data_IF_652773952716
#
_entry.id   IF_652773952716
#
_cell.length_a   1.000
_cell.length_b   1.000
_cell.length_c   1.000
_cell.angle_alpha   90.00
_cell.angle_beta   90.00
_cell.angle_gamma   90.00
#
_symmetry.space_group_name_H-M   'P 1'
#
loop_
_entity.id
_entity.type
_entity.pdbx_description
1 polymer ?
#
# COMPACT_ATOMS: atom_id res chain seq x y z
N UNK A 1 -10.51 -37.36 -13.50
CA UNK A 1 -9.48 -37.28 -12.37
C UNK A 1 -8.61 -36.49 -12.93
N UNK A 2 -8.17 -35.26 -13.34
CA UNK A 2 -6.48 -35.08 -13.38
C UNK A 2 -6.50 -33.42 -13.61
N UNK A 3 -6.51 -32.90 -12.15
CA UNK A 3 -6.39 -31.66 -11.82
C UNK A 3 -5.14 -30.66 -12.70
N UNK A 4 -5.18 -30.28 -13.11
CA UNK A 4 -3.90 -29.09 -13.18
C UNK A 4 -4.19 -27.73 -12.31
N UNK A 5 -3.23 -27.75 -11.80
CA UNK A 5 -3.46 -27.05 -10.65
C UNK A 5 -2.88 -25.44 -11.20
N UNK A 6 -3.55 -24.45 -11.67
CA UNK A 6 -3.33 -23.19 -11.97
C UNK A 6 -2.30 -22.40 -10.84
N UNK A 7 -1.18 -22.42 -11.00
CA UNK A 7 -0.18 -21.79 -9.74
C UNK A 7 -0.33 -20.71 -10.24
N UNK A 8 -0.88 -20.12 -9.34
CA UNK A 8 -2.02 -18.67 -9.11
C UNK A 8 -0.27 -17.47 -9.37
N UNK A 9 0.22 -17.06 -10.50
CA UNK A 9 0.46 -15.70 -10.29
C UNK A 9 -0.24 -14.45 -10.24
N UNK A 10 0.17 -14.29 -8.74
CA UNK A 10 -0.43 -13.63 -8.76
C UNK A 10 -0.12 -12.18 -9.35
N UNK A 11 -0.63 -11.53 -10.05
CA UNK A 11 -0.61 -10.77 -11.42
C UNK A 11 -0.44 -9.14 -10.24
N UNK A 12 0.89 -8.83 -10.81
CA UNK A 12 1.04 -7.32 -10.11
C UNK A 12 -0.11 -6.40 -10.89
N UNK A 13 -0.59 -5.04 -10.58
CA UNK A 13 -1.50 -4.29 -10.95
C UNK A 13 -0.49 -4.12 -12.70
N UNK A 14 -1.32 -4.26 -13.37
CA UNK A 14 -0.98 -3.82 -14.70
C UNK A 14 -0.98 -2.26 -15.51
N UNK A 15 -0.53 -1.69 -14.70
CA UNK A 15 -0.38 -0.47 -15.00
C UNK A 15 1.33 0.22 -15.48
N UNK A 16 1.97 1.10 -16.10
CA UNK A 16 3.04 1.55 -16.57
C UNK A 16 3.75 1.90 -15.34
N UNK A 17 4.53 0.79 -14.41
CA UNK A 17 5.09 1.14 -13.48
C UNK A 17 6.39 1.58 -14.03
N UNK A 18 7.03 1.69 -14.87
CA UNK A 18 8.04 2.26 -15.08
C UNK A 18 7.62 3.55 -15.54
N UNK A 19 6.95 3.98 -16.29
CA UNK A 19 6.77 5.46 -16.67
C UNK A 19 6.42 5.67 -15.23
N UNK A 20 5.85 5.47 -14.20
CA UNK A 20 5.45 6.15 -12.75
C UNK A 20 6.96 6.25 -12.09
N UNK A 21 7.50 5.24 -12.39
CA UNK A 21 9.29 5.93 -11.71
C UNK A 21 9.59 6.26 -12.18
N UNK A 22 9.76 6.61 -13.97
CA UNK A 22 10.34 7.51 -14.45
C UNK A 22 9.93 9.38 -13.94
N UNK A 23 8.87 9.27 -14.25
CA UNK A 23 7.66 10.71 -13.55
C UNK A 23 8.13 10.99 -12.33
N UNK A 24 9.03 10.24 -11.55
CA UNK A 24 8.64 10.62 -10.01
C UNK A 24 9.55 11.41 -9.60
N UNK A 25 9.33 12.19 -8.61
CA UNK A 25 10.79 13.02 -8.06
C UNK A 25 11.71 11.93 -7.19
N UNK A 26 12.83 12.40 -6.71
CA UNK A 26 13.28 11.68 -5.87
C UNK A 26 12.88 11.87 -4.13
N UNK A 27 12.76 10.88 -3.56
CA UNK A 27 12.03 10.50 -2.60
C UNK A 27 10.53 10.47 -2.30
N UNK A 28 9.50 10.19 -3.54
CA UNK A 28 8.52 10.15 -3.61
C UNK A 28 8.09 8.70 -3.53
N UNK A 29 8.72 7.88 -4.10
CA UNK A 29 8.61 6.33 -4.05
C UNK A 29 9.55 5.50 -2.90
N UNK A 30 9.00 4.73 -2.22
CA UNK A 30 9.41 4.60 -0.86
C UNK A 30 9.81 2.71 -1.25
N UNK A 31 11.31 2.97 -1.29
CA UNK A 31 11.94 1.60 -1.98
C UNK A 31 12.02 0.72 -0.64
N UNK A 32 12.27 -0.40 -0.50
CA UNK A 32 12.60 -1.66 0.34
C UNK A 32 14.59 -1.86 0.08
N UNK A 33 14.94 -2.30 1.02
CA UNK A 33 16.40 -2.46 0.80
C UNK A 33 16.08 -4.49 0.42
N UNK A 34 16.99 -4.36 -0.78
CA UNK A 34 16.83 -5.71 -1.48
C UNK A 34 16.64 -7.09 -0.64
N UNK A 35 17.86 -7.04 0.59
CA UNK A 35 17.43 -8.14 1.73
C UNK A 35 16.19 -8.08 2.78
N UNK A 36 15.76 -7.04 2.84
CA UNK A 36 14.28 -7.04 3.11
C UNK A 36 13.40 -7.64 2.58
N UNK A 37 13.57 -7.22 1.25
CA UNK A 37 12.53 -7.59 0.24
C UNK A 37 12.48 -9.26 0.05
N UNK A 38 13.73 -9.53 -0.32
CA UNK A 38 13.72 -11.20 -0.58
C UNK A 38 13.61 -12.07 0.81
N UNK A 39 13.13 -11.20 2.34
CA UNK A 39 13.32 -12.30 3.45
C UNK A 39 11.70 -12.20 3.15
N UNK A 40 11.01 -11.01 3.52
CA UNK A 40 9.67 -10.59 3.11
C UNK A 40 8.94 -10.97 2.14
N UNK A 41 9.11 -11.44 1.14
CA UNK A 41 8.97 -11.60 -0.32
C UNK A 41 9.65 -12.75 -1.20
N UNK A 42 9.72 -14.07 -0.13
CA UNK A 42 10.61 -14.67 -0.92
C UNK A 42 10.38 -15.42 -2.57
N UNK A 43 8.69 -15.35 -2.61
CA UNK A 43 8.21 -15.97 -3.77
C UNK A 43 7.49 -14.94 -4.29
N UNK A 44 7.21 -14.91 -5.57
CA UNK A 44 6.68 -14.18 -6.51
C UNK A 44 7.17 -12.61 -6.46
N UNK A 45 6.05 -11.68 -7.17
CA UNK A 45 6.95 -10.78 -7.88
C UNK A 45 6.96 -9.39 -6.73
N UNK A 46 6.56 -9.88 -5.68
CA UNK A 46 6.69 -8.53 -4.36
C UNK A 46 7.19 -8.00 -4.04
N UNK A 47 8.64 -8.61 -4.16
CA UNK A 47 10.22 -8.50 -4.19
C UNK A 47 10.93 -7.20 -4.75
N UNK A 48 10.47 -7.95 -6.34
CA UNK A 48 10.97 -7.29 -7.20
C UNK A 48 10.23 -5.38 -7.14
N UNK A 49 8.85 -5.38 -7.34
CA UNK A 49 7.84 -4.73 -6.85
C UNK A 49 8.57 -3.36 -6.02
N UNK A 50 8.64 -4.08 -4.60
CA UNK A 50 9.09 -3.12 -3.79
C UNK A 50 10.35 -2.63 -3.61
N UNK A 51 11.45 -3.38 -4.72
CA UNK A 51 12.46 -2.65 -4.96
C UNK A 51 12.74 -1.73 -5.56
N UNK A 52 12.40 -1.80 -6.78
CA UNK A 52 12.43 -1.44 -8.24
C UNK A 52 11.47 -0.22 -8.16
N UNK A 53 10.66 -0.50 -8.10
CA UNK A 53 8.94 0.47 -7.79
C UNK A 53 9.45 0.91 -6.96
N UNK A 54 8.76 0.58 -5.69
CA UNK A 54 8.38 0.74 -4.30
C UNK A 54 7.60 1.55 -4.18
N UNK A 55 6.27 1.93 -2.92
CA UNK A 55 5.25 2.28 -2.87
C UNK A 55 5.17 4.09 -2.54
N UNK A 56 4.24 4.84 -3.17
CA UNK A 56 4.49 5.96 -2.75
C UNK A 56 4.27 6.26 -1.64
N UNK A 57 4.85 7.53 -1.17
CA UNK A 57 4.58 8.17 -0.15
C UNK A 57 3.41 8.86 0.03
N UNK A 58 3.03 9.46 -0.93
CA UNK A 58 1.90 10.66 -1.47
C UNK A 58 1.18 10.99 -0.28
N UNK A 59 2.01 12.28 0.15
CA UNK A 59 1.86 12.82 1.43
C UNK A 59 1.93 12.23 2.55
N UNK A 60 2.28 11.68 2.88
CA UNK A 60 2.29 10.83 4.04
C UNK A 60 1.18 9.70 4.44
N UNK A 61 0.48 9.52 3.19
CA UNK A 61 -0.55 8.23 3.43
C UNK A 61 0.19 7.10 3.67
N UNK A 62 1.60 6.54 2.98
CA UNK A 62 2.35 5.72 3.59
C UNK A 62 3.65 6.32 4.01
N UNK A 63 4.03 5.67 5.24
CA UNK A 63 5.19 5.96 5.72
C UNK A 63 5.69 4.40 6.19
N UNK A 64 7.05 4.37 5.19
CA UNK A 64 8.10 3.17 5.95
C UNK A 64 8.59 3.16 6.73
N UNK A 65 8.63 1.94 7.13
CA UNK A 65 9.85 1.34 8.57
C UNK A 65 11.15 1.82 8.53
N UNK A 66 11.81 2.50 8.89
CA UNK A 66 13.18 3.06 8.49
C UNK A 66 14.11 1.74 8.43
N UNK A 67 13.72 1.05 9.27
CA UNK A 67 14.76 -0.61 8.91
C UNK A 67 14.51 -1.22 7.79
N UNK A 68 13.38 -0.79 7.31
CA UNK A 68 12.93 -1.98 5.62
C UNK A 68 13.55 -0.47 4.73
N UNK A 69 13.56 0.44 4.90
CA UNK A 69 13.94 1.17 3.81
C UNK A 69 15.18 1.27 3.25
N UNK A 70 15.26 1.19 1.72
CA UNK A 70 16.31 2.11 1.63
C UNK A 70 16.41 3.44 1.31
N UNK A 71 17.38 4.11 2.01
CA UNK A 71 16.82 5.64 2.29
C UNK A 71 17.38 6.15 1.04
N UNK A 72 16.58 7.03 0.49
CA UNK A 72 16.89 8.19 -0.40
C UNK A 72 17.23 9.46 0.47
N UNK A 73 18.29 9.95 0.71
CA UNK A 73 18.45 11.38 0.98
C UNK A 73 17.30 12.48 0.91
N UNK A 74 16.51 12.25 -0.39
CA UNK A 74 16.01 13.48 -0.88
C UNK A 74 14.47 13.02 -0.31
N UNK A 75 14.14 11.67 0.54
CA UNK A 75 13.24 11.82 1.14
C UNK A 75 12.54 12.27 2.51
N UNK A 76 11.18 12.73 2.48
CA UNK A 76 10.67 13.70 3.03
C UNK A 76 10.58 13.27 4.40
N UNK A 77 11.05 13.80 5.93
CA UNK A 77 11.21 13.50 7.54
C UNK A 77 9.84 12.75 7.55
N UNK A 78 8.83 12.56 7.05
CA UNK A 78 7.70 11.99 7.31
C UNK A 78 7.38 11.18 6.30
N UNK A 79 8.54 10.69 5.74
CA UNK A 79 8.15 9.19 5.22
C UNK A 79 8.58 8.10 5.74
N UNK A 80 8.94 8.32 7.08
CA UNK A 80 9.98 7.27 8.36
C UNK A 80 8.79 7.08 9.31
N UNK A 81 7.96 5.64 9.17
CA UNK A 81 7.65 5.59 10.83
C UNK A 81 8.50 5.24 11.71
N UNK A 82 9.01 5.74 12.90
CA UNK A 82 9.42 6.11 13.77
C UNK A 82 9.41 5.36 14.84
N UNK A 83 8.08 4.71 15.80
CA UNK A 83 7.57 4.22 16.67
C UNK A 83 7.38 2.73 16.67
N UNK A 84 7.47 1.82 15.45
CA UNK A 84 7.04 0.44 14.94
C UNK A 84 8.11 -0.54 15.22
N UNK A 85 7.98 -1.87 15.84
CA UNK A 85 8.90 -2.52 15.89
C UNK A 85 8.96 -3.14 14.27
N UNK A 86 10.01 -3.47 13.84
CA UNK A 86 10.29 -3.96 13.26
C UNK A 86 10.34 -5.50 12.95
N UNK A 87 10.00 -5.98 13.79
CA UNK A 87 10.29 -7.63 14.04
C UNK A 87 8.89 -8.21 13.86
N UNK A 88 8.88 -9.45 12.94
CA UNK A 88 7.32 -10.36 12.48
C UNK A 88 6.65 -10.01 13.88
N UNK A 89 5.46 -10.86 13.86
CA UNK A 89 4.49 -10.48 14.72
C UNK A 89 3.86 -12.04 14.66
N UNK A 90 3.28 -12.78 15.79
CA UNK A 90 2.67 -14.06 15.43
C UNK A 90 0.68 -13.58 15.67
N UNK A 91 0.06 -14.03 14.93
CA UNK A 91 -1.59 -13.31 15.09
C UNK A 91 -2.14 -14.30 14.63
N UNK A 92 -3.57 -13.93 14.95
CA UNK A 92 -4.70 -15.20 14.86
C UNK A 92 -4.71 -15.39 13.20
N UNK A 93 -4.27 -14.58 12.25
CA UNK A 93 -4.65 -14.65 10.81
C UNK A 93 -3.23 -14.91 10.58
N UNK A 94 -2.28 -15.47 11.09
CA UNK A 94 -0.77 -16.09 10.94
C UNK A 94 0.04 -14.88 10.85
N UNK A 95 1.60 -15.15 10.53
CA UNK A 95 2.47 -14.35 10.75
C UNK A 95 2.49 -12.80 9.76
N UNK A 96 2.87 -12.37 10.58
CA UNK A 96 2.70 -10.85 10.15
C UNK A 96 4.05 -9.77 9.93
N UNK A 97 4.71 -9.16 9.03
CA UNK A 97 5.65 -8.34 9.31
C UNK A 97 5.13 -6.46 9.15
N UNK A 98 5.60 -6.27 10.21
CA UNK A 98 5.11 -4.57 9.92
C UNK A 98 5.70 -4.11 8.68
N UNK A 99 4.94 -3.21 8.01
CA UNK A 99 5.89 -2.16 6.65
C UNK A 99 5.97 -0.86 6.91
N UNK A 100 5.36 -0.41 8.12
CA UNK A 100 5.49 1.22 8.29
C UNK A 100 3.67 1.62 9.09
N UNK A 101 3.43 2.83 8.58
CA UNK A 101 1.82 2.69 8.76
C UNK A 101 1.41 3.71 7.61
N UNK A 102 -0.40 3.10 7.11
CA UNK A 102 -0.84 3.61 6.17
C UNK A 102 -1.99 4.19 7.19
N UNK A 103 -2.15 5.81 6.83
CA UNK A 103 -2.76 6.86 7.60
C UNK A 103 -2.66 6.54 8.96
N UNK A 104 -3.89 6.59 9.87
CA UNK A 104 -3.52 6.21 11.04
C UNK A 104 -3.31 5.01 11.44
N UNK A 105 -3.23 3.57 10.42
CA UNK A 105 -2.97 2.36 10.86
C UNK A 105 -1.86 1.79 11.33
N UNK A 106 -1.29 0.77 11.40
CA UNK A 106 -0.16 -0.08 11.01
C UNK A 106 -0.47 -1.18 9.67
N UNK A 107 0.37 -1.30 9.17
CA UNK A 107 0.31 -1.92 7.73
C UNK A 107 1.46 -3.36 8.11
N UNK A 108 1.05 -4.15 7.75
CA UNK A 108 1.25 -5.71 7.49
C UNK A 108 1.72 -6.45 6.49
N UNK A 109 2.44 -6.92 6.38
CA UNK A 109 2.46 -8.06 5.00
C UNK A 109 2.33 -8.94 6.01
N UNK A 110 1.51 -10.08 5.72
CA UNK A 110 1.41 -11.99 5.65
C UNK A 110 2.50 -12.66 5.32
N UNK A 111 3.48 -13.06 5.67
CA UNK A 111 4.86 -13.90 5.46
C UNK A 111 4.14 -14.95 4.32
N UNK A 112 3.25 -15.48 4.84
CA UNK A 112 2.88 -16.77 4.03
C UNK A 112 2.61 -16.77 2.78
N UNK A 113 1.69 -15.52 2.41
CA UNK A 113 1.31 -15.51 1.36
C UNK A 113 1.26 -14.06 0.57
N UNK A 114 1.75 -13.03 1.17
CA UNK A 114 2.29 -11.70 0.66
C UNK A 114 1.07 -10.80 0.80
N UNK A 115 -0.28 -11.23 1.30
CA UNK A 115 -1.56 -10.38 1.68
C UNK A 115 -1.21 -9.14 2.44
N UNK A 116 -1.87 -8.08 2.35
CA UNK A 116 -1.55 -6.97 3.34
C UNK A 116 -2.54 -6.67 3.85
N UNK A 117 -2.01 -6.33 5.16
CA UNK A 117 -3.26 -6.14 6.44
C UNK A 117 -2.61 -4.94 7.35
N UNK A 118 -4.35 -4.47 7.97
CA UNK A 118 -3.67 -3.28 8.63
C UNK A 118 -4.27 -3.40 10.46
N UNK A 119 -3.82 -3.27 11.13
CA UNK A 119 -4.25 -3.19 12.29
C UNK A 119 -4.49 -1.61 12.54
N UNK A 120 -5.52 -1.35 12.76
CA UNK A 120 -5.91 0.13 13.29
C UNK A 120 -6.33 0.26 14.72
N UNK A 121 -5.87 0.77 15.87
CA UNK A 121 -5.93 1.02 17.14
C UNK A 121 -7.54 1.33 17.38
N UNK A 122 -8.21 1.98 16.61
CA UNK A 122 -9.79 2.63 16.69
C UNK A 122 -10.55 1.59 16.37
N UNK A 123 -10.32 0.35 15.35
CA UNK A 123 -11.10 -0.62 14.99
C UNK A 123 -11.68 -1.15 15.75
N UNK A 124 -12.77 -2.12 15.67
CA UNK A 124 -13.22 -3.24 16.61
C UNK A 124 -12.99 -4.74 15.60
N UNK A 125 -12.22 -4.39 14.42
CA UNK A 125 -11.50 -5.95 13.80
C UNK A 125 -9.95 -5.45 13.77
N UNK A 126 -9.19 -6.21 14.90
CA UNK A 126 -8.02 -6.45 15.46
C UNK A 126 -7.16 -6.22 13.96
N UNK A 127 -7.01 -7.40 13.21
CA UNK A 127 -6.32 -7.53 11.97
C UNK A 127 -7.61 -7.04 10.83
N UNK A 128 -7.53 -6.27 9.80
CA UNK A 128 -7.88 -6.09 8.37
C UNK A 128 -7.03 -6.71 7.09
N UNK A 129 -7.82 -7.66 6.51
CA UNK A 129 -7.30 -7.50 5.36
C UNK A 129 -7.77 -6.54 4.16
N UNK A 130 -6.53 -5.71 3.56
CA UNK A 130 -6.91 -4.60 3.24
C UNK A 130 -6.60 -4.40 1.43
N UNK A 131 -5.32 -5.91 0.97
CA UNK A 131 -4.77 -5.97 -0.05
C UNK A 131 -4.56 -7.63 -0.61
N UNK A 132 -4.67 -7.66 -1.86
CA UNK A 132 -4.15 -8.96 -2.41
C UNK A 132 -2.44 -9.03 -2.69
N UNK A 133 -1.99 -8.41 -2.34
CA UNK A 133 -0.67 -7.86 -2.71
C UNK A 133 0.06 -6.46 -2.54
N UNK A 134 1.48 -6.22 -2.43
CA UNK A 134 1.82 -4.85 -2.20
C UNK A 134 1.61 -3.98 -3.25
N UNK A 135 1.74 -4.67 -4.58
CA UNK A 135 1.65 -4.28 -5.77
C UNK A 135 0.16 -3.24 -5.93
N UNK A 136 -1.02 -3.84 -5.30
CA UNK A 136 -1.94 -3.64 -5.02
C UNK A 136 -2.33 -2.46 -4.23
N UNK A 137 -1.62 -2.20 -2.68
CA UNK A 137 -1.21 -1.20 -1.87
C UNK A 137 -0.45 0.11 -2.61
N UNK A 138 0.24 -0.10 -3.16
CA UNK A 138 1.35 0.57 -4.28
C UNK A 138 0.06 1.22 -5.47
N UNK A 139 -0.56 0.79 -5.46
CA UNK A 139 -0.98 1.52 -7.10
C UNK A 139 -2.32 2.02 -5.95
N UNK A 140 -3.26 1.73 -5.50
CA UNK A 140 -4.34 2.65 -4.74
C UNK A 140 -3.92 3.49 -4.22
N UNK A 141 -2.34 3.81 -3.44
CA UNK A 141 -1.72 4.79 -2.93
C UNK A 141 -0.99 6.14 -4.33
N UNK A 142 -1.11 5.45 -4.98
CA UNK A 142 -0.87 5.95 -6.32
C UNK A 142 -1.51 6.88 -6.47
N UNK A 143 -3.32 6.46 -6.97
CA UNK A 143 -4.25 6.81 -7.86
C UNK A 143 -4.98 7.83 -6.43
N UNK A 144 -4.78 7.47 -5.02
CA UNK A 144 -5.54 8.82 -4.33
C UNK A 144 -4.58 9.83 -4.64
N UNK A 145 -3.11 9.89 -4.80
CA UNK A 145 -2.58 11.04 -4.85
C UNK A 145 -2.15 11.75 -5.94
N UNK A 146 -2.50 10.94 -7.16
CA UNK A 146 -2.68 11.66 -8.64
C UNK A 146 -4.17 12.00 -9.07
N UNK A 147 -5.61 11.66 -8.57
CA UNK A 147 -6.83 11.96 -8.60
C UNK A 147 -7.04 13.14 -7.74
N UNK A 148 -6.07 13.52 -6.52
CA UNK A 148 -6.54 14.43 -5.51
C UNK A 148 -6.70 15.62 -6.51
N UNK A 149 -8.11 16.32 -5.85
CA UNK A 149 -8.79 17.57 -6.61
C UNK A 149 -7.46 18.69 -6.34
N UNK A 150 -7.12 19.28 -7.07
CA UNK A 150 -6.25 20.82 -7.13
C UNK A 150 -6.29 21.81 -6.06
N UNK A 151 -5.71 21.89 -5.71
CA UNK A 151 -5.81 23.04 -4.18
C UNK A 151 -6.86 24.62 -4.87
N UNK A 152 -6.81 24.94 -5.75
CA UNK A 152 -7.16 26.15 -6.32
C UNK A 152 -8.51 26.65 -6.76
N UNK A 153 -9.24 25.78 -6.15
CA UNK A 153 -10.83 26.10 -6.08
C UNK A 153 -11.53 25.72 -4.77
N UNK A 154 -10.31 25.10 -4.09
CA UNK A 154 -11.46 24.70 -2.38
C UNK A 154 -12.51 23.29 -3.25
N UNK A 155 -11.77 21.90 -3.19
CA UNK A 155 -12.66 21.09 -3.55
C UNK A 155 -14.12 20.47 -2.89
N UNK A 156 -14.91 20.95 -3.90
CA UNK A 156 -16.17 20.62 -2.73
C UNK A 156 -16.76 18.93 -3.19
N UNK A 157 -17.83 19.01 -2.23
CA UNK A 157 -18.28 17.01 -1.83
C UNK A 157 -18.10 16.28 -3.10
N UNK A 158 -18.62 16.71 -4.41
CA UNK A 158 -18.81 15.97 -5.73
C UNK A 158 -17.59 16.13 -6.11
N UNK A 159 -16.07 16.96 -6.05
CA UNK A 159 -15.06 16.49 -6.77
C UNK A 159 -14.37 15.36 -6.00
N UNK A 160 -14.41 14.74 -4.38
CA UNK A 160 -14.00 14.05 -3.42
C UNK A 160 -15.01 12.84 -4.27
N UNK A 161 -16.34 13.22 -4.48
CA UNK A 161 -17.00 11.88 -4.81
C UNK A 161 -16.48 11.22 -5.86
N UNK A 162 -16.09 12.10 -7.01
CA UNK A 162 -15.50 11.55 -8.56
C UNK A 162 -14.16 10.85 -8.22
N UNK A 163 -13.34 11.18 -7.45
CA UNK A 163 -12.32 10.92 -7.43
C UNK A 163 -12.16 9.51 -6.73
N UNK A 164 -13.36 9.12 -5.66
CA UNK A 164 -13.53 7.59 -5.23
C UNK A 164 -14.09 7.02 -6.25
N UNK A 165 -15.06 7.58 -7.28
CA UNK A 165 -15.35 6.78 -8.39
C UNK A 165 -14.32 6.33 -9.15
N UNK A 166 -13.50 7.33 -9.92
CA UNK A 166 -12.15 6.97 -10.30
C UNK A 166 -10.98 5.45 -10.03
N UNK A 167 -10.89 5.93 -8.65
CA UNK A 167 -9.92 5.10 -7.91
C UNK A 167 -10.74 3.70 -7.78
N UNK A 168 -12.17 3.53 -7.49
CA UNK A 168 -12.36 2.73 -7.25
C UNK A 168 -12.74 1.97 -8.54
N UNK A 169 -13.19 2.27 -9.30
CA UNK A 169 -13.26 1.76 -10.85
C UNK A 169 -11.89 1.17 -11.11
N UNK A 170 -10.60 1.98 -11.05
CA UNK A 170 -9.63 1.64 -11.24
C UNK A 170 -8.98 0.72 -10.57
N UNK A 171 -9.63 0.28 -9.46
CA UNK A 171 -8.63 -0.85 -8.64
C UNK A 171 -9.98 -2.16 -8.36
N UNK A 172 -11.10 -2.29 -8.70
CA UNK A 172 -12.02 -3.52 -9.07
C UNK A 172 -11.67 -4.69 -9.86
N UNK A 173 -10.88 -3.81 -11.24
CA UNK A 173 -10.71 -4.76 -12.23
C UNK A 173 -9.16 -5.50 -11.50
N UNK A 174 -8.50 -4.91 -10.54
CA UNK A 174 -7.35 -5.23 -10.14
C UNK A 174 -7.08 -6.70 -8.49
N UNK A 175 -8.10 -5.73 -8.26
CA UNK A 175 -8.38 -6.18 -6.56
C UNK A 175 -9.58 -5.72 -5.77
N UNK A 176 -10.28 -6.17 -5.60
CA UNK A 176 -11.36 -5.70 -5.26
C UNK A 176 -11.80 -5.82 -3.46
N UNK A 177 -10.73 -5.90 -3.10
CA UNK A 177 -10.55 -5.92 -1.05
C UNK A 177 -10.60 -4.64 -0.96
N UNK A 178 -10.01 -3.83 -1.49
CA UNK A 178 -10.43 -2.27 -0.68
C UNK A 178 -11.22 -1.48 -0.59
N UNK A 179 -12.34 -1.82 -2.00
CA UNK A 179 -13.58 -1.29 -1.28
C UNK A 179 -14.77 -2.12 -0.87
N UNK A 180 -14.16 -3.69 -0.16
CA UNK A 180 -14.76 -4.56 0.50
C UNK A 180 -14.33 -3.74 2.22
N UNK A 181 -13.26 -3.00 2.74
CA UNK A 181 -13.00 -2.91 3.72
C UNK A 181 -13.37 -1.88 4.73
N UNK A 182 -13.74 -1.74 5.82
CA UNK A 182 -14.21 -0.42 6.68
C UNK A 182 -12.73 -0.20 7.03
N UNK A 183 -11.91 0.14 6.82
CA UNK A 183 -10.43 0.68 6.59
C UNK A 183 -10.29 1.87 5.73
N UNK A 184 -9.99 1.08 4.31
CA UNK A 184 -10.52 2.41 3.66
C UNK A 184 -11.57 3.06 3.04
N UNK A 185 -12.91 2.21 3.53
CA UNK A 185 -14.26 3.10 3.68
C UNK A 185 -13.86 4.69 4.66
N UNK A 186 -13.16 4.25 6.16
CA UNK A 186 -12.79 5.27 6.85
C UNK A 186 -11.75 6.05 6.21
N UNK A 187 -11.05 6.26 5.76
CA UNK A 187 -10.03 6.75 4.93
C UNK A 187 -10.87 7.26 3.85
N UNK A 188 -11.67 7.19 3.35
CA UNK A 188 -12.30 7.75 2.16
C UNK A 188 -13.42 9.04 2.66
N UNK A 189 -13.97 8.56 3.63
CA UNK A 189 -14.99 9.14 5.22
C UNK A 189 -13.51 10.72 5.40
N UNK A 190 -13.08 10.38 5.55
CA UNK A 190 -11.94 11.95 6.13
C UNK A 190 -11.27 12.11 5.01
N UNK A 191 -10.90 11.65 3.80
CA UNK A 191 -9.64 12.08 2.80
C UNK A 191 -10.47 13.80 2.36
N UNK A 192 -11.02 13.85 2.17
CA UNK A 192 -11.52 15.50 1.99
C UNK A 192 -11.56 16.67 3.29
N UNK A 193 -11.00 16.37 4.48
CA UNK A 193 -10.40 16.65 5.62
C UNK A 193 -9.09 16.80 5.69
N UNK A 194 -8.06 15.68 4.78
CA UNK A 194 -6.94 15.92 4.94
C UNK A 194 -6.14 16.77 3.52
#
# INVERSE_FOLDING_TARGET
MSGTSENGRRVLVGIDWPAVVEGAAPGDLLRFRPDAAARIWPEGDGARFVTAVGIPHSRGLFRILGELADRDPASPGTAFAGDLDALPVDTPVGRLQPLGHLFQAVVHVHLGDGTIWVADPDSETEYELVHGDVSSLGYLVYKFEVERPEPHERPDPNDWAAVEEIVREGMERWDPLPFGSEFWTTFLDSYPML
#
